data_IF_038896895821
#
_entry.id   IF_038896895821
#
_cell.length_a   1.000
_cell.length_b   1.000
_cell.length_c   1.000
_cell.angle_alpha   90.00
_cell.angle_beta   90.00
_cell.angle_gamma   90.00
#
_symmetry.space_group_name_H-M   'P 1'
#
loop_
_entity.id
_entity.type
_entity.pdbx_description
1 polymer ?
#
# COMPACT_ATOMS: atom_id res chain seq x y z
N UNK A 1 -13.06 20.05 16.92
CA UNK A 1 -13.12 18.65 17.19
C UNK A 1 -11.70 18.05 16.27
N UNK A 2 -10.25 18.60 16.81
CA UNK A 2 -9.28 18.55 16.34
C UNK A 2 -8.36 17.54 17.38
N UNK A 3 -8.36 17.93 18.66
CA UNK A 3 -7.56 17.24 19.56
C UNK A 3 -7.59 15.55 19.67
N UNK A 4 -7.47 15.21 20.23
CA UNK A 4 -6.96 13.54 20.22
C UNK A 4 -7.52 12.96 19.31
N UNK A 5 -7.22 12.47 18.11
CA UNK A 5 -7.60 11.86 16.85
C UNK A 5 -6.38 11.02 16.51
N UNK A 6 -7.09 10.06 16.11
CA UNK A 6 -6.47 8.61 15.30
C UNK A 6 -6.55 8.55 13.83
N UNK A 7 -5.46 8.98 12.95
CA UNK A 7 -5.66 9.42 11.61
C UNK A 7 -4.76 8.43 11.28
N UNK A 8 -4.64 7.32 10.67
CA UNK A 8 -3.78 6.21 10.29
C UNK A 8 -4.30 5.65 9.19
N UNK A 9 -3.38 5.75 8.06
CA UNK A 9 -3.55 4.56 7.00
C UNK A 9 -2.44 3.29 6.49
N UNK A 10 -2.59 2.76 6.09
CA UNK A 10 -1.57 1.57 6.03
C UNK A 10 -2.00 1.03 4.42
N UNK A 11 -1.01 1.34 3.39
CA UNK A 11 -0.87 1.26 2.50
C UNK A 11 -0.24 0.18 2.03
N UNK A 12 -0.66 -0.41 0.80
CA UNK A 12 -0.24 -1.94 0.58
C UNK A 12 0.65 -1.54 -1.17
N UNK A 13 1.09 -1.70 -1.76
CA UNK A 13 1.83 -1.35 -3.33
C UNK A 13 2.04 -2.58 -3.41
N UNK A 14 1.10 -2.67 -5.14
CA UNK A 14 1.86 -3.95 -6.25
C UNK A 14 2.92 -3.40 -7.00
N UNK A 15 3.88 -3.82 -7.72
CA UNK A 15 4.46 -3.54 -8.83
C UNK A 15 3.77 -2.60 -9.85
N UNK A 16 2.63 -2.97 -10.40
CA UNK A 16 2.09 -2.23 -11.28
C UNK A 16 1.15 -0.66 -10.80
N UNK A 17 1.60 -0.71 -9.27
CA UNK A 17 1.21 0.43 -8.72
C UNK A 17 -0.44 0.09 -8.81
N UNK A 18 -1.08 -0.85 -8.43
CA UNK A 18 -2.48 -1.31 -7.84
C UNK A 18 -1.88 -1.49 -6.33
N UNK A 19 -3.20 -1.98 -5.09
CA UNK A 19 -2.87 -1.81 -3.81
C UNK A 19 -4.28 -1.54 -2.99
N UNK A 20 -3.58 -2.07 -2.02
CA UNK A 20 -4.74 -1.51 -0.79
C UNK A 20 -4.78 -0.37 0.17
N UNK A 21 -5.42 0.31 0.51
CA UNK A 21 -5.26 1.02 2.03
C UNK A 21 -6.41 0.76 2.95
N UNK A 22 -5.96 1.00 3.86
CA UNK A 22 -6.44 0.93 5.62
C UNK A 22 -6.48 2.14 6.17
N UNK A 23 -7.29 2.53 6.09
CA UNK A 23 -7.59 3.64 6.66
C UNK A 23 -8.79 3.90 8.28
N UNK A 24 -8.27 4.76 9.35
CA UNK A 24 -8.82 4.51 10.35
C UNK A 24 -9.13 6.36 11.05
N UNK A 25 -9.94 6.75 10.78
CA UNK A 25 -10.09 8.20 11.39
C UNK A 25 -11.09 8.00 12.93
N UNK A 26 -10.72 8.72 13.69
CA UNK A 26 -11.38 8.60 14.98
C UNK A 26 -10.71 9.57 16.09
N UNK A 27 -11.99 9.59 16.95
CA UNK A 27 -11.71 10.61 17.90
C UNK A 27 -11.28 9.85 18.94
N UNK A 28 -10.47 10.09 20.34
CA UNK A 28 -10.21 9.20 21.64
C UNK A 28 -11.62 9.34 22.30
N UNK A 29 -11.23 8.18 23.17
CA UNK A 29 -12.45 7.80 24.04
C UNK A 29 -12.76 9.06 25.31
N UNK A 30 -11.09 9.16 25.70
CA UNK A 30 -11.19 10.57 26.48
C UNK A 30 -11.51 11.68 25.53
N UNK A 31 -11.43 11.89 25.28
CA UNK A 31 -12.40 13.25 24.32
C UNK A 31 -13.70 13.04 24.00
N UNK A 32 -14.36 12.25 23.57
CA UNK A 32 -15.94 11.48 23.31
C UNK A 32 -16.34 11.53 24.79
N UNK A 33 -15.84 11.45 25.61
CA UNK A 33 -16.15 11.36 27.35
C UNK A 33 -16.08 12.54 27.92
N UNK A 34 -15.21 13.63 27.24
CA UNK A 34 -14.81 14.57 28.22
C UNK A 34 -15.99 15.83 27.34
N UNK A 35 -16.64 15.62 26.07
CA UNK A 35 -17.54 16.30 25.46
C UNK A 35 -18.78 15.70 25.15
N UNK A 36 -19.10 14.66 25.86
CA UNK A 36 -20.60 13.72 25.96
C UNK A 36 -20.78 13.55 25.35
N UNK A 37 -19.91 13.25 23.89
CA UNK A 37 -20.44 12.88 22.22
C UNK A 37 -20.54 11.90 21.96
N UNK A 38 -20.63 10.44 23.14
CA UNK A 38 -20.24 9.38 22.53
C UNK A 38 -22.20 9.29 22.28
N UNK A 39 -23.19 9.25 22.62
CA UNK A 39 -24.44 9.05 22.30
C UNK A 39 -24.69 9.53 20.36
N UNK A 40 -24.08 10.58 19.80
CA UNK A 40 -23.87 11.67 18.84
C UNK A 40 -23.00 10.75 18.20
N UNK A 41 -21.75 10.58 18.04
CA UNK A 41 -20.70 9.74 17.73
C UNK A 41 -21.56 8.06 17.28
N UNK A 42 -22.01 7.66 18.26
CA UNK A 42 -22.45 6.24 17.63
C UNK A 42 -23.90 6.32 16.98
N UNK A 43 -24.76 7.49 17.16
CA UNK A 43 -25.88 7.71 16.00
C UNK A 43 -25.41 8.19 14.94
N UNK A 44 -24.42 8.44 14.52
CA UNK A 44 -23.65 9.25 13.30
C UNK A 44 -23.02 8.09 12.72
N UNK A 45 -22.92 7.17 12.99
CA UNK A 45 -22.31 5.64 12.75
C UNK A 45 -21.39 5.42 12.78
N UNK A 46 -20.40 6.10 14.01
CA UNK A 46 -19.11 5.97 13.91
C UNK A 46 -18.71 4.57 15.45
N UNK A 47 -17.95 3.89 14.93
CA UNK A 47 -18.01 2.56 15.80
C UNK A 47 -16.70 2.84 16.69
N UNK A 48 -16.84 1.89 17.50
CA UNK A 48 -15.17 1.75 18.70
C UNK A 48 -14.27 0.92 18.21
N UNK A 49 -12.74 1.46 17.82
CA UNK A 49 -11.66 0.62 17.64
C UNK A 49 -10.96 1.10 18.86
N UNK A 50 -9.92 -0.20 18.19
CA UNK A 50 -8.58 0.06 19.17
C UNK A 50 -7.27 0.44 18.20
N UNK A 51 -6.44 1.07 18.58
CA UNK A 51 -5.17 1.69 17.90
C UNK A 51 -4.38 1.65 19.07
N UNK A 52 -2.94 1.11 18.95
CA UNK A 52 -1.81 1.70 19.58
C UNK A 52 -2.31 1.55 21.43
N UNK A 53 -2.91 0.27 21.43
CA UNK A 53 -3.17 0.32 23.21
C UNK A 53 -4.59 1.22 23.78
N UNK A 54 -4.49 2.11 22.73
CA UNK A 54 -6.05 3.54 22.79
C UNK A 54 -7.35 2.97 22.22
N UNK A 55 -8.34 3.70 22.35
CA UNK A 55 -9.68 3.58 22.36
C UNK A 55 -10.21 4.82 21.74
N UNK A 56 -10.70 4.79 20.14
CA UNK A 56 -11.17 5.23 19.62
C UNK A 56 -12.60 5.45 19.40
N UNK A 57 -13.64 6.45 18.72
CA UNK A 57 -15.11 6.12 18.02
C UNK A 57 -14.45 7.00 16.89
N UNK A 58 -15.06 6.12 15.86
CA UNK A 58 -14.88 6.77 14.34
C UNK A 58 -15.04 5.97 13.50
N UNK A 59 -14.35 6.21 12.13
CA UNK A 59 -14.58 5.13 11.03
C UNK A 59 -13.49 4.43 10.51
N UNK A 60 -13.85 3.06 9.63
CA UNK A 60 -12.98 2.02 9.25
C UNK A 60 -12.99 2.10 8.05
N UNK A 61 -12.07 2.31 7.21
CA UNK A 61 -12.27 1.60 5.32
C UNK A 61 -11.23 0.98 4.87
N UNK A 62 -11.60 0.52 3.98
CA UNK A 62 -10.45 -0.47 3.31
C UNK A 62 -11.23 -0.41 1.84
N UNK A 63 -10.05 -0.18 1.26
CA UNK A 63 -10.46 0.53 -0.31
C UNK A 63 -9.28 -0.63 -1.26
N UNK A 64 -9.70 -0.68 -2.25
CA UNK A 64 -8.59 -1.42 -3.35
C UNK A 64 -8.33 -0.38 -4.44
N UNK A 65 -7.11 -0.03 -4.79
CA UNK A 65 -7.28 0.49 -6.12
C UNK A 65 -6.22 -0.23 -7.34
N UNK A 66 -6.73 -0.01 -8.41
CA UNK A 66 -6.50 -0.64 -9.76
C UNK A 66 -4.78 0.29 -10.13
N UNK A 67 -4.67 1.49 -9.96
CA UNK A 67 -3.38 1.82 -10.72
C UNK A 67 -2.92 3.30 -9.75
N UNK A 68 -2.00 3.71 -10.00
CA UNK A 68 -1.34 5.34 -9.19
C UNK A 68 -2.70 6.31 -8.87
N UNK A 69 -3.52 6.60 -10.17
CA UNK A 69 -4.11 7.77 -10.49
C UNK A 69 -5.53 7.23 -9.87
N UNK A 70 -6.10 6.37 -9.90
CA UNK A 70 -7.00 5.75 -8.40
C UNK A 70 -6.43 5.84 -7.23
N UNK A 71 -5.44 5.82 -6.65
CA UNK A 71 -4.73 5.92 -5.52
C UNK A 71 -4.33 7.34 -5.47
N UNK A 72 -4.24 8.13 -5.94
CA UNK A 72 -3.87 9.25 -5.67
C UNK A 72 -5.58 10.32 -5.87
N UNK A 73 -6.74 9.85 -6.39
CA UNK A 73 -8.01 10.09 -6.17
C UNK A 73 -8.20 9.89 -4.97
N UNK A 74 -8.03 8.58 -4.19
CA UNK A 74 -8.52 7.81 -2.67
C UNK A 74 -7.88 9.01 -1.73
N UNK A 75 -6.67 9.29 -1.90
CA UNK A 75 -5.61 10.31 -1.20
C UNK A 75 -6.58 12.01 -0.80
N UNK A 76 -6.75 12.44 -2.32
CA UNK A 76 -7.03 13.60 -2.55
C UNK A 76 -8.44 13.82 -1.99
N UNK A 77 -9.44 12.75 -1.76
CA UNK A 77 -10.40 12.98 -1.23
C UNK A 77 -10.85 12.73 0.28
N UNK A 78 -9.63 11.50 0.95
CA UNK A 78 -9.71 11.44 1.86
C UNK A 78 -9.37 13.53 2.81
N UNK A 79 -8.27 13.83 2.00
CA UNK A 79 -7.30 14.83 2.18
C UNK A 79 -8.61 15.79 2.41
N UNK A 80 -9.48 16.18 1.48
CA UNK A 80 -10.59 17.12 1.20
C UNK A 80 -11.73 16.48 2.68
N UNK A 81 -11.87 15.70 2.21
CA UNK A 81 -12.96 15.24 3.77
C UNK A 81 -11.91 16.10 4.95
N UNK A 82 -10.81 15.41 5.57
CA UNK A 82 -10.41 15.77 6.79
C UNK A 82 -10.00 17.15 6.92
N UNK A 83 -10.09 17.78 5.59
CA UNK A 83 -10.34 19.52 5.57
C UNK A 83 -11.53 20.06 6.30
N UNK A 84 -12.34 19.65 5.76
CA UNK A 84 -13.76 19.88 6.26
C UNK A 84 -13.67 20.21 7.93
N UNK A 85 -13.38 19.07 8.55
CA UNK A 85 -13.20 18.73 9.67
C UNK A 85 -12.47 19.03 10.74
N UNK A 86 -10.91 19.53 9.84
CA UNK A 86 -9.79 19.99 10.48
C UNK A 86 -8.86 20.63 9.62
N UNK A 87 -8.53 22.03 9.10
CA UNK A 87 -7.60 22.68 8.64
C UNK A 87 -6.08 22.12 9.37
N UNK A 88 -6.29 22.68 10.52
CA UNK A 88 -5.00 21.94 11.31
C UNK A 88 -4.39 20.30 11.18
N UNK A 89 -5.14 19.52 11.08
CA UNK A 89 -5.30 18.17 11.00
C UNK A 89 -5.03 18.03 9.46
N UNK A 90 -5.42 18.47 8.05
CA UNK A 90 -5.19 18.36 7.31
C UNK A 90 -3.77 17.84 6.49
N UNK A 91 -3.71 16.31 6.45
CA UNK A 91 -2.17 15.61 6.09
C UNK A 91 -2.05 16.57 4.65
N UNK A 92 -0.49 16.72 4.23
CA UNK A 92 -0.03 17.30 3.18
C UNK A 92 -0.71 16.47 1.68
N UNK A 93 -0.27 16.64 0.45
CA UNK A 93 -0.53 15.57 -0.80
C UNK A 93 0.28 14.68 -0.25
N UNK A 94 -0.14 13.35 -1.03
CA UNK A 94 0.13 11.90 -1.10
C UNK A 94 0.13 11.77 -2.30
N UNK A 95 0.59 11.45 -3.39
CA UNK A 95 0.74 11.08 -4.80
C UNK A 95 1.53 9.85 -5.39
N UNK A 96 1.20 9.03 -6.07
CA UNK A 96 2.29 8.05 -6.24
C UNK A 96 2.12 7.94 -8.31
N UNK A 97 3.15 8.02 -8.44
CA UNK A 97 3.58 7.69 -9.69
C UNK A 97 4.34 6.55 -10.31
N UNK A 98 4.10 5.98 -11.49
CA UNK A 98 4.66 4.75 -12.32
C UNK A 98 5.61 5.22 -13.33
N UNK A 99 7.20 4.80 -13.03
CA UNK A 99 7.74 4.76 -14.30
C UNK A 99 7.68 4.38 -15.24
N UNK A 100 8.18 4.61 -16.63
CA UNK A 100 8.01 4.10 -17.49
C UNK A 100 8.70 2.89 -17.73
N UNK A 101 9.93 2.44 -16.82
CA UNK A 101 10.43 0.88 -16.40
C UNK A 101 9.75 0.55 -15.43
N UNK A 102 8.47 0.98 -14.38
CA UNK A 102 7.92 0.33 -13.66
C UNK A 102 8.44 0.52 -12.04
N UNK A 103 9.20 1.27 -12.09
CA UNK A 103 9.64 2.08 -10.65
C UNK A 103 8.36 2.44 -10.36
N UNK A 104 8.29 2.41 -8.99
CA UNK A 104 7.17 3.00 -7.74
C UNK A 104 8.02 4.44 -7.19
N UNK A 105 7.31 5.31 -7.37
CA UNK A 105 7.94 6.92 -6.62
C UNK A 105 6.54 7.49 -5.98
N UNK A 106 6.23 7.60 -4.38
CA UNK A 106 5.98 7.88 -3.90
C UNK A 106 6.09 9.33 -3.17
N UNK A 107 5.54 10.38 -3.62
CA UNK A 107 5.66 11.60 -2.97
C UNK A 107 4.84 12.53 -1.61
N UNK A 108 5.19 12.26 -0.91
CA UNK A 108 4.69 13.26 -0.18
C UNK A 108 4.78 14.48 0.13
N UNK A 109 3.91 15.50 0.08
CA UNK A 109 4.59 17.07 0.28
C UNK A 109 3.61 17.26 1.53
N UNK A 110 4.49 18.15 2.48
CA UNK A 110 3.83 18.31 3.55
C UNK A 110 4.01 19.78 3.58
N UNK A 111 3.09 20.96 4.14
CA UNK A 111 3.22 22.29 4.07
C UNK A 111 3.09 23.12 5.24
N UNK A 112 2.56 22.00 6.20
CA UNK A 112 2.32 22.36 7.42
C UNK A 112 3.91 21.90 8.68
N UNK A 113 4.51 23.07 9.45
CA UNK A 113 4.62 22.57 10.67
C UNK A 113 4.02 22.71 12.04
N UNK A 114 4.47 21.77 12.43
CA UNK A 114 3.98 22.25 14.54
C UNK A 114 2.52 21.66 14.12
N UNK A 115 1.60 21.00 13.71
CA UNK A 115 0.54 20.60 13.91
C UNK A 115 0.05 20.08 15.22
N UNK A 116 1.04 19.48 16.00
CA UNK A 116 0.28 19.65 17.21
C UNK A 116 -0.09 21.03 17.80
N UNK A 117 0.49 21.67 17.85
CA UNK A 117 0.56 23.16 17.90
C UNK A 117 -1.00 23.93 17.15
N UNK A 118 -0.96 23.79 16.21
CA UNK A 118 -1.98 24.23 15.15
C UNK A 118 -3.09 23.72 16.20
N UNK A 119 -3.13 22.16 15.85
CA UNK A 119 -4.62 21.41 16.41
C UNK A 119 -4.89 22.04 18.28
N UNK A 120 -4.03 22.11 19.12
CA UNK A 120 -3.91 22.50 20.59
C UNK A 120 -4.47 24.42 20.20
N UNK A 121 -4.08 24.76 19.47
CA UNK A 121 -4.69 26.20 19.30
C UNK A 121 -6.33 26.26 19.10
N UNK A 122 -6.58 25.46 18.21
CA UNK A 122 -7.69 25.04 17.96
C UNK A 122 -8.63 24.70 19.10
N UNK A 123 -8.60 23.71 19.92
CA UNK A 123 -8.99 22.50 21.14
C UNK A 123 -9.54 24.16 21.89
N UNK A 124 -7.96 24.82 22.20
CA UNK A 124 -8.42 25.76 23.12
C UNK A 124 -9.61 26.90 23.06
N UNK A 125 -9.94 26.77 21.49
CA UNK A 125 -11.05 28.08 21.40
C UNK A 125 -12.04 26.85 21.33
N UNK A 126 -12.51 25.73 21.36
CA UNK A 126 -13.36 24.76 21.43
C UNK A 126 -13.71 24.62 22.64
N UNK A 127 -13.05 24.14 23.69
CA UNK A 127 -13.03 23.99 24.97
C UNK A 127 -12.13 24.93 26.09
N UNK A 128 -13.08 26.43 26.35
CA UNK A 128 -12.43 27.50 26.97
C UNK A 128 -12.57 27.31 28.41
N UNK A 129 -12.97 26.65 28.99
CA UNK A 129 -12.75 25.86 30.01
C UNK A 129 -11.71 24.75 30.34
N UNK A 130 -11.33 24.16 29.75
CA UNK A 130 -10.24 23.49 29.73
C UNK A 130 -9.03 24.23 30.49
N UNK A 131 -7.75 23.61 31.21
CA UNK A 131 -6.58 24.30 31.56
C UNK A 131 -5.82 24.01 30.08
N UNK A 132 -4.70 24.28 29.66
CA UNK A 132 -3.33 24.06 29.28
C UNK A 132 -2.89 22.65 29.50
N UNK A 133 -2.95 22.12 30.92
CA UNK A 133 -2.90 20.95 31.08
C UNK A 133 -3.66 19.77 30.76
N UNK A 134 -4.48 20.47 31.05
CA UNK A 134 -6.04 19.35 30.12
C UNK A 134 -5.90 19.31 28.87
N UNK A 135 -5.97 20.18 28.09
CA UNK A 135 -5.74 20.30 26.65
C UNK A 135 -4.27 19.80 26.12
N UNK A 136 -3.20 19.98 26.74
CA UNK A 136 -2.06 18.52 26.45
C UNK A 136 -2.23 17.43 27.05
N UNK A 137 -3.29 16.97 27.53
CA UNK A 137 -3.42 15.25 28.15
C UNK A 137 -4.22 15.08 26.98
N UNK A 138 -4.72 15.77 26.51
CA UNK A 138 -6.08 15.30 25.35
C UNK A 138 -5.50 14.82 24.22
N UNK A 139 -4.23 15.58 23.98
CA UNK A 139 -3.60 15.48 22.51
C UNK A 139 -2.21 14.82 22.63
N UNK A 140 -1.80 14.17 23.90
CA UNK A 140 -1.17 12.85 24.43
C UNK A 140 -1.03 11.69 23.30
N UNK A 141 -2.62 11.07 23.02
CA UNK A 141 -2.98 9.84 22.63
C UNK A 141 -3.06 10.24 20.76
N UNK A 142 -2.70 11.34 20.47
CA UNK A 142 -2.80 12.14 19.19
C UNK A 142 -2.02 11.10 18.34
N UNK A 143 -2.61 10.38 17.20
CA UNK A 143 -1.79 9.32 16.01
C UNK A 143 -2.10 10.31 14.92
N UNK A 144 -1.19 10.58 14.04
CA UNK A 144 -1.11 11.11 12.91
C UNK A 144 -0.27 10.33 11.78
N UNK A 145 -0.28 8.85 11.74
CA UNK A 145 0.30 8.34 10.75
C UNK A 145 -0.02 7.31 9.54
N UNK A 146 0.99 7.46 8.57
CA UNK A 146 0.67 6.93 7.29
C UNK A 146 1.88 5.79 7.07
N UNK A 147 1.18 4.67 7.19
CA UNK A 147 2.56 3.50 6.58
C UNK A 147 2.23 3.06 5.19
N UNK A 148 3.31 3.01 4.08
CA UNK A 148 3.40 3.00 3.04
C UNK A 148 4.65 1.46 2.67
N UNK A 149 3.84 0.33 2.36
CA UNK A 149 4.56 -0.70 2.30
C UNK A 149 4.82 -0.87 0.76
N UNK A 150 5.75 -0.84 0.13
CA UNK A 150 6.64 -1.21 -1.56
C UNK A 150 6.82 -2.36 -1.45
N UNK A 151 6.30 -3.45 -2.73
CA UNK A 151 6.84 -4.49 -3.26
C UNK A 151 8.02 -4.97 -2.81
N UNK A 152 9.14 -3.59 -3.58
CA UNK A 152 10.66 -3.89 -3.88
C UNK A 152 11.27 -2.51 -2.55
N UNK A 153 12.78 -2.99 -2.16
CA UNK A 153 13.00 -2.22 -1.40
C UNK A 153 13.53 -0.89 -2.19
N UNK A 154 13.62 0.53 -1.32
CA UNK A 154 13.63 1.78 -1.71
C UNK A 154 15.29 2.10 -2.57
N UNK A 155 15.63 2.59 -3.48
CA UNK A 155 16.95 2.79 -3.67
C UNK A 155 17.08 4.54 -3.29
N UNK A 156 16.30 4.93 -3.26
CA UNK A 156 15.87 6.17 -3.21
C UNK A 156 15.20 7.02 -2.17
N UNK A 157 15.26 7.65 -0.86
CA UNK A 157 14.51 8.70 -0.28
C UNK A 157 15.34 9.75 0.61
N UNK A 158 14.00 10.78 1.11
CA UNK A 158 14.74 11.75 1.90
C UNK A 158 14.51 11.70 3.17
N UNK A 159 15.37 11.13 4.21
CA UNK A 159 15.56 11.24 5.49
C UNK A 159 15.18 12.61 6.10
N UNK A 160 14.22 12.50 7.14
CA UNK A 160 13.52 13.70 8.14
C UNK A 160 13.05 13.32 9.06
N UNK A 161 12.91 14.14 10.00
CA UNK A 161 12.06 13.98 11.17
C UNK A 161 10.93 13.95 10.95
N UNK A 162 10.50 12.79 11.62
CA UNK A 162 8.57 12.24 11.21
C UNK A 162 9.20 11.13 9.76
N UNK A 163 9.66 10.60 9.54
CA UNK A 163 10.10 9.70 8.51
C UNK A 163 10.85 8.75 9.27
N UNK A 164 9.83 7.65 8.69
CA UNK A 164 10.78 6.03 9.27
C UNK A 164 11.17 5.25 8.32
N UNK A 165 12.09 4.79 7.77
CA UNK A 165 11.67 3.40 6.64
C UNK A 165 12.73 2.01 7.47
N UNK A 166 11.63 1.10 7.47
CA UNK A 166 12.10 0.01 7.13
C UNK A 166 11.89 -1.45 6.48
N UNK A 167 12.98 -1.69 6.27
CA UNK A 167 13.37 -2.84 4.59
C UNK A 167 12.17 -1.76 3.99
N UNK A 168 11.08 -2.29 3.40
CA UNK A 168 10.38 -1.71 2.24
C UNK A 168 8.98 -0.71 2.40
N UNK A 169 9.10 -0.66 3.86
CA UNK A 169 7.93 0.53 4.70
C UNK A 169 8.51 1.44 4.82
N UNK A 170 7.88 2.47 4.37
CA UNK A 170 8.04 3.86 4.71
C UNK A 170 6.66 4.36 5.82
N UNK A 171 7.67 4.31 6.86
CA UNK A 171 6.29 5.28 7.93
C UNK A 171 6.22 6.80 7.93
N UNK A 172 5.27 7.36 7.53
CA UNK A 172 5.34 9.27 7.84
C UNK A 172 4.53 9.34 8.96
N UNK A 173 4.92 10.13 10.16
CA UNK A 173 4.49 10.83 10.99
C UNK A 173 4.03 12.35 10.82
N UNK A 174 3.12 12.32 10.40
CA UNK A 174 2.84 14.15 10.20
C UNK A 174 2.72 15.03 11.39
N UNK A 175 2.72 14.14 12.53
CA UNK A 175 2.69 15.32 13.78
C UNK A 175 4.15 15.73 14.34
N UNK A 176 5.31 15.17 13.60
CA UNK A 176 6.74 15.48 13.43
C UNK A 176 7.30 16.15 12.10
N UNK A 177 7.08 15.34 11.41
CA UNK A 177 7.27 15.79 10.01
C UNK A 177 7.00 17.56 10.14
N UNK A 178 8.54 17.49 9.42
CA UNK A 178 8.75 18.97 8.71
C UNK A 178 7.93 19.51 7.20
N UNK A 179 7.43 20.50 7.17
CA UNK A 179 7.24 21.38 5.65
C UNK A 179 8.35 21.15 4.66
N UNK A 180 7.98 19.81 3.71
CA UNK A 180 8.94 19.59 2.55
C UNK A 180 8.36 18.83 1.68
N UNK A 181 8.87 18.06 0.67
CA UNK A 181 8.96 17.09 -0.33
C UNK A 181 9.62 16.66 0.00
N UNK A 182 8.96 14.89 0.08
CA UNK A 182 9.52 13.74 0.45
C UNK A 182 9.35 13.01 -0.40
N UNK A 183 10.13 12.10 -1.36
CA UNK A 183 10.19 10.92 -2.58
C UNK A 183 10.78 9.88 -1.99
N UNK A 184 10.16 8.68 -2.19
CA UNK A 184 10.73 7.29 -1.66
C UNK A 184 10.44 7.03 -3.08
N UNK A 185 11.57 6.22 -3.41
CA UNK A 185 11.30 5.77 -5.24
C UNK A 185 11.77 4.06 -5.14
N UNK A 186 11.21 3.28 -5.63
CA UNK A 186 11.63 1.51 -5.53
C UNK A 186 12.91 1.70 -6.10
N UNK A 187 13.25 0.03 -6.72
CA UNK A 187 14.28 -0.52 -7.55
C UNK A 187 13.39 -0.69 -9.11
N UNK A 188 14.32 -0.15 -10.34
CA UNK A 188 13.84 -0.70 -11.39
C UNK A 188 13.72 -1.79 -11.46
N UNK A 189 14.77 -2.69 -11.19
CA UNK A 189 15.27 -4.37 -11.18
C UNK A 189 13.90 -5.22 -11.19
N UNK A 190 13.32 -4.87 -9.78
CA UNK A 190 12.63 -6.04 -9.35
C UNK A 190 11.23 -5.15 -10.17
N UNK A 191 10.69 -4.38 -10.54
CA UNK A 191 9.72 -3.68 -11.64
C UNK A 191 9.43 -4.88 -12.81
N UNK A 192 10.90 -4.67 -13.35
CA UNK A 192 10.98 -5.47 -14.96
C UNK A 192 10.48 -7.08 -14.81
N UNK A 193 10.59 -7.69 -13.44
CA UNK A 193 10.04 -8.99 -13.34
C UNK A 193 8.53 -9.12 -13.61
N UNK A 194 7.62 -7.79 -13.51
CA UNK A 194 6.49 -8.04 -13.04
C UNK A 194 5.63 -7.71 -14.67
N UNK A 195 6.30 -7.08 -15.25
CA UNK A 195 5.89 -6.25 -16.32
C UNK A 195 5.77 -7.06 -17.74
N UNK A 196 6.39 -8.11 -17.82
CA UNK A 196 6.67 -9.28 -18.54
C UNK A 196 5.58 -10.01 -18.70
N UNK A 197 4.46 -9.93 -18.01
CA UNK A 197 3.48 -10.16 -17.70
C UNK A 197 2.51 -9.17 -18.66
N UNK A 198 3.09 -9.68 -20.00
CA UNK A 198 2.59 -9.22 -21.88
C UNK A 198 1.27 -9.85 -21.76
N UNK A 199 0.16 -9.49 -22.41
CA UNK A 199 -1.12 -10.03 -22.86
C UNK A 199 -0.77 -11.64 -23.60
N UNK A 200 -0.95 -12.54 -22.48
CA UNK A 200 -1.02 -13.38 -23.14
C UNK A 200 -1.84 -13.64 -24.65
N UNK A 201 -0.97 -13.59 -26.09
CA UNK A 201 -1.84 -13.94 -26.81
C UNK A 201 -2.26 -15.25 -27.04
N UNK A 202 -3.12 -15.27 -27.22
CA UNK A 202 -3.66 -17.17 -27.51
C UNK A 202 -4.24 -17.20 -28.91
N UNK A 203 -2.48 -17.72 -29.09
CA UNK A 203 -2.29 -18.41 -29.96
C UNK A 203 -3.41 -19.73 -29.75
N UNK A 204 -4.13 -20.03 -31.49
CA UNK A 204 -5.24 -20.89 -31.21
C UNK A 204 -4.51 -22.17 -31.18
N UNK A 205 -4.72 -22.84 -30.12
CA UNK A 205 -3.96 -24.04 -29.35
C UNK A 205 -5.19 -25.05 -30.26
N UNK A 206 -4.30 -26.21 -31.33
CA UNK A 206 -5.84 -27.39 -32.18
C UNK A 206 -6.45 -27.85 -31.30
N UNK A 207 -7.50 -27.93 -31.20
CA UNK A 207 -8.03 -28.95 -29.78
C UNK A 207 -7.44 -30.36 -30.17
N UNK A 208 -6.83 -30.71 -30.68
CA UNK A 208 -6.16 -31.98 -30.41
C UNK A 208 -4.96 -32.13 -31.46
N UNK A 209 -3.91 -32.65 -30.95
CA UNK A 209 -2.59 -32.88 -32.08
C UNK A 209 -1.81 -34.23 -30.85
N UNK A 210 -0.96 -34.55 -31.63
CA UNK A 210 0.13 -35.64 -31.20
C UNK A 210 0.85 -34.53 -30.92
N UNK A 211 1.28 -35.04 -29.28
CA UNK A 211 2.74 -34.20 -28.34
C UNK A 211 4.04 -34.96 -28.41
N UNK A 212 4.94 -34.52 -28.86
CA UNK A 212 6.01 -35.21 -28.68
C UNK A 212 6.96 -34.85 -27.58
N UNK A 213 7.84 -35.75 -26.83
CA UNK A 213 8.20 -35.33 -25.33
C UNK A 213 9.44 -34.94 -26.26
N UNK A 214 10.38 -33.75 -25.45
CA UNK A 214 11.78 -33.37 -25.67
C UNK A 214 12.05 -32.81 -25.04
N UNK A 215 13.78 -32.97 -24.54
CA UNK A 215 14.62 -32.31 -23.54
C UNK A 215 15.27 -31.20 -24.14
N UNK A 216 14.78 -29.85 -23.39
CA UNK A 216 15.29 -29.09 -24.15
C UNK A 216 16.21 -28.38 -22.64
N UNK A 217 17.11 -27.84 -23.25
CA UNK A 217 18.54 -27.25 -22.53
C UNK A 217 18.04 -25.45 -22.43
N UNK A 218 17.64 -24.79 -21.35
CA UNK A 218 17.78 -23.15 -21.14
C UNK A 218 18.41 -22.80 -20.29
N UNK A 219 19.03 -21.79 -20.73
CA UNK A 219 19.51 -21.10 -19.54
C UNK A 219 19.21 -20.30 -18.73
N UNK A 220 19.44 -20.59 -17.27
CA UNK A 220 18.54 -19.75 -16.51
C UNK A 220 19.35 -19.70 -15.43
N UNK A 221 19.86 -17.88 -14.87
CA UNK A 221 20.67 -17.65 -13.96
C UNK A 221 21.90 -17.55 -14.08
N UNK A 222 22.12 -17.76 -15.60
CA UNK A 222 23.90 -18.17 -15.95
C UNK A 222 24.09 -20.01 -15.91
N UNK A 223 23.06 -20.74 -15.51
CA UNK A 223 23.31 -21.83 -15.08
C UNK A 223 22.02 -23.11 -16.38
N UNK A 224 23.21 -23.53 -17.07
CA UNK A 224 21.96 -24.89 -17.61
C UNK A 224 21.21 -25.54 -17.23
N UNK A 225 20.00 -25.46 -17.36
CA UNK A 225 19.05 -26.44 -16.84
C UNK A 225 18.14 -26.92 -18.04
N UNK A 226 18.15 -28.35 -17.78
CA UNK A 226 17.23 -29.29 -19.00
C UNK A 226 16.11 -29.62 -18.42
N UNK A 227 15.07 -28.94 -19.75
CA UNK A 227 13.78 -28.88 -19.08
C UNK A 227 13.35 -30.15 -19.82
N UNK A 228 12.13 -31.38 -19.20
CA UNK A 228 11.13 -31.88 -20.27
C UNK A 228 9.97 -30.98 -20.93
N UNK A 229 9.99 -31.28 -22.20
CA UNK A 229 9.43 -30.34 -22.68
C UNK A 229 8.60 -31.15 -23.73
N UNK A 230 7.30 -30.84 -23.77
CA UNK A 230 5.74 -31.50 -25.07
C UNK A 230 5.99 -30.35 -26.22
N UNK A 231 6.48 -30.89 -27.87
CA UNK A 231 6.36 -30.04 -28.90
C UNK A 231 4.73 -30.21 -29.52
N UNK A 232 4.52 -29.24 -29.69
CA UNK A 232 2.89 -29.69 -30.21
C UNK A 232 3.40 -29.30 -31.83
N UNK A 233 3.31 -29.60 -33.27
CA UNK A 233 2.73 -29.15 -34.33
C UNK A 233 2.67 -27.71 -34.35
N UNK A 234 3.09 -26.43 -35.02
CA UNK A 234 2.19 -25.21 -35.39
C UNK A 234 1.53 -25.04 -36.32
N UNK A 235 0.73 -24.28 -36.63
CA UNK A 235 -0.57 -24.15 -38.17
C UNK A 235 1.00 -23.44 -39.08
N UNK A 236 1.72 -22.99 -38.39
CA UNK A 236 2.92 -22.44 -39.85
C UNK A 236 3.89 -23.10 -39.96
N UNK A 237 4.02 -24.79 -39.78
CA UNK A 237 4.81 -25.71 -40.05
C UNK A 237 6.07 -25.83 -38.86
N UNK A 238 6.10 -24.45 -37.87
CA UNK A 238 6.73 -24.59 -36.74
C UNK A 238 6.32 -25.47 -35.51
N UNK A 239 7.25 -25.67 -34.54
CA UNK A 239 6.79 -26.47 -33.37
C UNK A 239 6.62 -25.42 -31.91
N UNK A 240 5.57 -25.62 -31.13
CA UNK A 240 5.78 -24.89 -29.81
C UNK A 240 6.24 -25.70 -28.62
N UNK A 241 6.90 -25.57 -27.56
CA UNK A 241 7.73 -26.18 -27.00
C UNK A 241 6.49 -25.79 -25.72
N UNK A 242 5.77 -26.97 -25.17
CA UNK A 242 4.87 -26.66 -23.95
C UNK A 242 5.77 -27.43 -22.56
N UNK A 243 6.08 -26.33 -21.29
CA UNK A 243 6.68 -26.66 -20.20
C UNK A 243 5.33 -26.88 -19.11
N UNK A 244 5.65 -28.12 -18.07
CA UNK A 244 4.72 -28.17 -17.12
C UNK A 244 4.86 -26.79 -16.24
N UNK A 245 3.93 -26.45 -15.52
CA UNK A 245 4.22 -25.33 -14.61
C UNK A 245 4.62 -25.90 -13.55
N UNK A 246 4.55 -26.90 -12.73
CA UNK A 246 5.24 -27.54 -11.95
C UNK A 246 7.26 -27.43 -11.86
N UNK A 247 7.68 -27.52 -13.55
CA UNK A 247 8.62 -27.61 -13.79
C UNK A 247 9.38 -26.26 -13.26
N UNK A 248 8.63 -25.49 -13.83
CA UNK A 248 9.34 -24.04 -13.81
C UNK A 248 8.96 -23.71 -12.11
N UNK A 249 8.06 -24.00 -11.29
CA UNK A 249 7.63 -23.68 -10.08
C UNK A 249 8.98 -24.07 -8.85
N UNK A 250 9.28 -25.59 -9.45
CA UNK A 250 10.26 -26.58 -9.43
C UNK A 250 12.19 -25.28 -9.44
N UNK A 251 12.03 -24.99 -10.29
CA UNK A 251 12.57 -24.06 -11.03
C UNK A 251 13.29 -22.74 -10.26
N UNK A 252 12.16 -22.05 -10.09
CA UNK A 252 11.72 -21.05 -8.98
C UNK A 252 11.85 -20.88 -7.36
N UNK A 253 12.05 -22.62 -6.87
CA UNK A 253 11.86 -22.18 -5.62
C UNK A 253 13.51 -21.95 -5.31
N UNK A 254 12.84 -21.23 -3.99
CA UNK A 254 13.97 -20.35 -3.61
C UNK A 254 14.49 -19.06 -4.03
N UNK A 255 13.95 -18.69 -5.19
CA UNK A 255 14.12 -17.43 -5.42
C UNK A 255 12.93 -16.60 -5.28
N UNK A 256 12.96 -15.16 -5.48
CA UNK A 256 12.27 -13.92 -5.50
C UNK A 256 11.18 -14.42 -5.92
N UNK A 257 11.42 -15.55 -7.35
CA UNK A 257 10.06 -15.44 -8.23
C UNK A 257 9.58 -16.90 -7.85
N UNK A 258 9.32 -17.58 -6.71
CA UNK A 258 9.09 -19.00 -6.30
C UNK A 258 7.25 -18.35 -6.42
N UNK A 259 6.65 -19.90 -6.40
CA UNK A 259 5.53 -19.66 -6.38
C UNK A 259 5.16 -21.45 -6.62
N UNK A 260 3.81 -21.60 -5.95
CA UNK A 260 2.86 -22.86 -5.47
C UNK A 260 2.03 -23.21 -7.07
N UNK A 261 1.87 -24.53 -7.43
CA UNK A 261 0.89 -24.91 -8.19
C UNK A 261 0.31 -25.70 -7.65
N UNK A 262 -1.17 -25.42 -7.45
CA UNK A 262 -2.71 -26.11 -6.82
C UNK A 262 -3.42 -26.53 -7.49
N UNK A 263 -3.93 -27.10 -7.06
CA UNK A 263 -5.68 -27.52 -8.39
C UNK A 263 -6.70 -27.66 -7.41
N UNK A 264 -7.87 -27.10 -7.81
CA UNK A 264 -9.19 -27.28 -7.38
C UNK A 264 -10.42 -27.51 -7.94
N UNK A 265 -9.86 -27.64 -9.36
CA UNK A 265 -10.87 -28.05 -10.62
C UNK A 265 -9.91 -27.17 -11.67
N UNK A 266 -9.26 -26.24 -11.24
CA UNK A 266 -8.69 -24.82 -11.79
C UNK A 266 -7.26 -25.19 -11.44
N UNK A 267 -6.23 -24.54 -12.38
CA UNK A 267 -4.42 -24.10 -11.40
C UNK A 267 -4.42 -22.68 -10.74
N UNK A 268 -4.03 -23.12 -9.70
CA UNK A 268 -4.37 -22.51 -8.89
C UNK A 268 -2.68 -21.32 -8.89
N UNK A 269 -1.96 -20.60 -9.33
CA UNK A 269 -0.46 -19.91 -9.02
C UNK A 269 -0.83 -19.47 -7.11
N UNK A 270 0.12 -19.65 -6.57
CA UNK A 270 0.31 -19.01 -5.44
C UNK A 270 1.62 -18.38 -5.12
N UNK A 271 1.38 -17.43 -5.38
CA UNK A 271 2.63 -16.62 -5.23
C UNK A 271 3.49 -16.60 -3.24
N UNK A 272 4.39 -16.89 -2.88
CA UNK A 272 5.21 -16.97 -1.84
C UNK A 272 5.74 -15.71 -1.68
#
# INVERSE_FOLDING_TARGET
>A
LSGCMCQVADTTFQFDGSGTVEAKFGFSEEMVNAMNMRAEMTQNGFSYFHYDGHGYYGDQASESFANADEFNAIFAEVSAEIAEVSKAATPGTVTLSVASDGGLTLTVQNTKTDRRSAIKTELAKQLPDYSDAQINALLEDMVMTYRFAFPAALVDYNAAAGITVKENVVTVDYLTLEAGTYRFTTSETESLHQRQLGTVTQESIPASGTAYMRRQTIEFDGRDVTLQTYALPGSNGGETNYVRLRDIASLLNGTNAQFGVDWDGNVIIVPD
#
